data_IF_800730015514
#
_entry.id   IF_800730015514
#
_cell.length_a   1.000
_cell.length_b   1.000
_cell.length_c   1.000
_cell.angle_alpha   90.00
_cell.angle_beta   90.00
_cell.angle_gamma   90.00
#
_symmetry.space_group_name_H-M   'P 1'
#
loop_
_entity.id
_entity.type
_entity.pdbx_description
1 polymer ?
#
# COMPACT_ATOMS: atom_id res chain seq x y z
N UNK A 1 0.03 -3.55 19.79
CA UNK A 1 -0.52 -2.90 18.67
C UNK A 1 -0.13 -2.36 17.77
N UNK A 2 -0.25 -0.36 18.28
CA UNK A 2 0.62 -0.28 17.76
C UNK A 2 1.77 0.28 16.85
N UNK A 3 2.27 -1.10 16.43
CA UNK A 3 3.80 -0.97 16.00
C UNK A 3 4.06 0.10 14.95
N UNK A 4 3.39 0.62 14.39
CA UNK A 4 3.82 1.57 13.45
C UNK A 4 4.28 3.24 14.05
N UNK A 5 3.44 3.29 15.09
CA UNK A 5 3.56 4.52 16.21
C UNK A 5 4.41 4.21 16.97
N UNK A 6 4.69 3.12 17.54
CA UNK A 6 5.77 2.53 18.20
C UNK A 6 7.57 2.89 17.45
N UNK A 7 7.21 2.70 16.35
CA UNK A 7 8.51 2.91 15.46
C UNK A 7 8.71 4.44 14.99
N UNK A 8 7.83 5.21 14.65
CA UNK A 8 7.96 6.87 14.60
C UNK A 8 8.52 7.04 15.87
N UNK A 9 7.96 6.76 17.17
CA UNK A 9 8.02 7.54 18.31
C UNK A 9 9.52 7.16 18.33
N UNK A 10 10.21 6.09 17.94
CA UNK A 10 11.60 5.67 17.87
C UNK A 10 12.57 6.34 17.14
N UNK A 11 11.70 6.71 15.77
CA UNK A 11 12.75 7.28 14.97
C UNK A 11 12.62 8.85 15.39
N UNK A 12 11.71 9.69 16.08
CA UNK A 12 11.03 10.69 17.01
C UNK A 12 12.34 11.40 17.83
N UNK A 13 12.44 9.85 18.73
CA UNK A 13 13.79 9.81 20.06
C UNK A 13 15.12 9.58 19.18
N UNK A 14 15.38 9.52 17.74
CA UNK A 14 16.54 9.15 16.95
C UNK A 14 16.86 10.63 16.82
N UNK A 15 15.85 11.73 16.22
CA UNK A 15 16.31 12.60 15.81
C UNK A 15 14.97 14.07 16.37
N UNK A 16 15.01 14.40 17.76
CA UNK A 16 14.29 14.70 17.97
C UNK A 16 13.40 16.34 17.29
N UNK A 17 12.52 16.53 17.16
CA UNK A 17 12.14 17.83 15.92
C UNK A 17 12.27 18.03 14.45
N UNK A 18 13.17 17.38 14.14
CA UNK A 18 13.64 17.19 12.92
C UNK A 18 13.64 15.87 11.66
N UNK A 19 12.67 15.26 12.16
CA UNK A 19 11.82 14.42 11.29
C UNK A 19 10.71 14.90 10.20
N UNK A 20 11.17 15.75 9.30
CA UNK A 20 10.08 16.79 8.56
C UNK A 20 10.03 16.48 6.90
N UNK A 21 9.42 16.86 6.74
CA UNK A 21 9.14 16.81 5.24
C UNK A 21 9.22 18.07 4.62
N UNK A 22 10.54 18.39 3.87
CA UNK A 22 10.51 19.85 3.09
C UNK A 22 9.82 19.56 1.66
N UNK A 23 8.48 19.91 1.98
CA UNK A 23 7.55 20.28 0.50
C UNK A 23 7.93 21.77 -0.52
N UNK A 24 8.75 22.16 0.23
CA UNK A 24 9.30 23.65 -0.77
C UNK A 24 10.46 22.78 -1.75
N UNK A 25 11.57 22.03 -1.61
CA UNK A 25 12.11 20.95 -2.31
C UNK A 25 11.53 20.43 -2.55
N UNK A 26 11.49 20.54 -4.18
CA UNK A 26 10.88 19.18 -5.28
C UNK A 26 12.00 18.87 -6.19
N UNK A 27 12.05 17.72 -7.07
CA UNK A 27 12.26 17.75 -8.13
C UNK A 27 11.40 16.64 -8.61
N UNK A 28 11.69 15.63 -10.05
CA UNK A 28 11.43 14.74 -10.72
C UNK A 28 11.34 13.74 -10.05
N UNK A 29 11.86 13.28 -9.01
CA UNK A 29 11.71 12.23 -8.29
C UNK A 29 10.99 12.52 -7.10
N UNK A 30 11.07 13.62 -6.42
CA UNK A 30 10.30 14.40 -5.19
C UNK A 30 9.25 15.35 -5.17
N UNK A 31 8.46 15.27 -6.19
CA UNK A 31 7.11 16.13 -6.99
C UNK A 31 6.53 16.80 -5.43
N UNK A 32 6.75 16.03 -4.52
CA UNK A 32 5.58 16.35 -3.27
C UNK A 32 6.83 16.64 -2.30
N UNK A 33 8.06 17.01 -2.45
CA UNK A 33 8.30 17.38 -1.33
C UNK A 33 10.12 16.40 -1.09
N UNK A 34 11.11 16.60 -0.26
CA UNK A 34 12.13 15.43 0.76
C UNK A 34 11.88 15.71 1.77
N UNK A 35 12.21 14.33 2.08
CA UNK A 35 12.18 13.76 3.72
C UNK A 35 13.65 13.78 4.07
N UNK A 36 14.04 15.17 5.06
CA UNK A 36 15.16 15.63 5.68
C UNK A 36 15.60 15.09 7.07
N UNK A 37 14.70 14.11 7.55
CA UNK A 37 14.68 13.16 8.83
C UNK A 37 15.60 12.13 8.68
N UNK A 38 15.87 11.46 9.78
CA UNK A 38 16.83 10.07 9.74
C UNK A 38 15.35 9.07 9.32
N UNK A 39 16.20 8.03 8.68
CA UNK A 39 15.29 6.53 8.28
C UNK A 39 15.41 5.69 9.52
N UNK A 40 14.91 4.70 9.16
CA UNK A 40 15.03 3.72 10.15
C UNK A 40 16.68 2.63 9.61
N UNK A 41 17.42 3.41 9.05
CA UNK A 41 18.88 2.69 8.62
C UNK A 41 19.52 3.49 9.29
N UNK A 42 19.58 4.74 9.11
CA UNK A 42 20.44 5.70 9.76
C UNK A 42 20.08 5.84 11.29
N UNK A 43 19.15 5.97 12.25
CA UNK A 43 18.47 6.31 13.72
C UNK A 43 19.84 5.23 14.10
N UNK A 44 19.99 3.63 14.51
CA UNK A 44 21.12 3.62 14.59
C UNK A 44 22.35 4.03 15.40
N UNK A 45 22.49 4.34 14.23
CA UNK A 45 24.16 5.21 14.50
C UNK A 45 23.71 6.72 15.35
N UNK A 46 22.93 7.31 15.17
CA UNK A 46 22.65 8.41 15.62
C UNK A 46 22.39 8.12 17.04
N UNK A 47 21.94 7.06 17.63
CA UNK A 47 21.69 6.86 18.50
C UNK A 47 22.77 5.86 19.66
N UNK A 48 23.76 5.53 18.93
CA UNK A 48 24.66 4.56 19.08
C UNK A 48 24.31 2.87 19.66
N UNK A 49 23.07 2.44 18.58
CA UNK A 49 22.38 1.26 18.48
C UNK A 49 23.49 0.73 17.19
N UNK A 50 24.26 -0.88 18.13
CA UNK A 50 24.53 -1.72 16.86
C UNK A 50 23.50 -2.47 16.43
N UNK A 51 22.66 -1.87 15.58
CA UNK A 51 21.51 -2.78 14.76
C UNK A 51 21.91 -1.88 13.30
N UNK A 52 21.25 -2.69 12.33
CA UNK A 52 20.95 -2.20 11.23
C UNK A 52 19.99 -1.18 10.75
N UNK A 53 19.00 -1.62 11.42
CA UNK A 53 17.65 -0.84 11.94
C UNK A 53 17.42 -0.69 12.61
N UNK A 54 16.37 0.37 13.54
CA UNK A 54 15.61 0.61 14.71
C UNK A 54 14.24 -0.07 14.58
N UNK A 55 13.97 -0.78 15.63
CA UNK A 55 13.13 -1.93 15.99
C UNK A 55 13.06 -2.24 17.02
N UNK A 56 12.22 -3.37 17.74
CA UNK A 56 11.88 -3.82 18.69
C UNK A 56 10.89 -5.09 18.26
N UNK A 57 11.08 -6.53 19.22
CA UNK A 57 10.39 -7.86 19.17
C UNK A 57 9.18 -7.25 19.94
N UNK A 58 7.91 -7.33 19.10
CA UNK A 58 6.41 -7.45 19.85
C UNK A 58 6.24 -8.28 21.03
N UNK A 59 5.94 -7.78 22.32
CA UNK A 59 5.85 -9.03 22.99
C UNK A 59 4.59 -9.99 22.61
N UNK A 60 4.34 -11.10 23.35
CA UNK A 60 3.17 -12.12 23.13
C UNK A 60 1.63 -11.20 23.04
N UNK A 61 1.63 -10.70 24.18
CA UNK A 61 0.38 -10.09 24.16
C UNK A 61 0.24 -8.84 22.92
N UNK A 62 1.11 -8.08 22.32
CA UNK A 62 0.94 -8.08 21.06
C UNK A 62 0.62 -8.42 19.90
N UNK A 63 0.34 -9.92 20.20
CA UNK A 63 0.45 -10.93 18.81
C UNK A 63 -1.01 -11.52 19.36
N UNK A 64 -1.08 -11.28 20.61
CA UNK A 64 -2.58 -12.14 20.79
C UNK A 64 -3.81 -12.09 20.22
N UNK A 65 -3.96 -10.37 20.16
CA UNK A 65 -5.12 -10.10 19.45
C UNK A 65 -5.00 -9.92 18.29
N UNK A 66 -5.07 -10.23 16.87
CA UNK A 66 -4.74 -9.67 15.59
C UNK A 66 -5.12 -8.64 15.19
N UNK A 67 -7.07 -8.33 15.68
CA UNK A 67 -7.81 -7.08 15.72
C UNK A 67 -8.31 -6.38 16.58
N UNK A 68 -8.33 -5.99 18.09
CA UNK A 68 -8.69 -5.64 18.81
C UNK A 68 -9.09 -4.30 18.34
N UNK A 69 -10.99 -4.00 18.75
CA UNK A 69 -10.96 -2.79 18.58
C UNK A 69 -11.37 -2.42 16.89
N UNK A 70 -11.52 -3.36 16.63
CA UNK A 70 -12.36 -3.24 15.19
C UNK A 70 -13.54 -2.80 15.08
N UNK A 71 -13.89 -1.96 14.67
CA UNK A 71 -14.61 -0.69 14.54
C UNK A 71 -15.08 0.16 15.70
N UNK A 72 -14.31 -0.14 16.57
CA UNK A 72 -14.26 1.19 17.73
C UNK A 72 -13.71 2.40 17.31
N UNK A 73 -13.78 3.52 17.12
CA UNK A 73 -12.66 5.16 17.20
C UNK A 73 -12.63 4.54 18.61
N UNK A 74 -11.55 4.42 19.75
CA UNK A 74 -10.73 4.57 20.87
C UNK A 74 -10.81 5.99 20.97
N UNK A 75 -11.65 6.32 21.97
CA UNK A 75 -12.41 7.91 22.51
C UNK A 75 -12.33 8.59 23.76
N UNK A 76 -11.79 7.67 24.55
CA UNK A 76 -11.79 8.75 26.31
C UNK A 76 -10.14 9.08 26.70
N UNK A 77 -9.49 7.95 26.68
CA UNK A 77 -7.92 8.35 27.42
C UNK A 77 -7.05 8.83 26.24
N UNK A 78 -7.28 8.40 25.27
CA UNK A 78 -6.50 8.93 24.02
C UNK A 78 -6.70 10.20 23.98
N UNK A 79 -7.80 11.35 24.15
CA UNK A 79 -8.23 12.28 23.85
C UNK A 79 -7.34 13.83 24.82
N UNK A 80 -7.42 12.99 26.36
CA UNK A 80 -6.44 13.52 27.62
C UNK A 80 -5.47 13.58 27.54
N UNK A 81 -4.18 12.46 26.68
CA UNK A 81 -2.93 12.51 27.03
C UNK A 81 -2.24 14.00 26.94
N UNK A 82 -1.49 14.28 27.44
CA UNK A 82 -0.94 15.44 26.88
C UNK A 82 -0.19 15.22 26.00
N UNK A 83 0.44 13.93 25.47
CA UNK A 83 1.23 13.31 24.59
C UNK A 83 0.18 12.82 23.69
N UNK A 84 -0.87 12.97 23.49
CA UNK A 84 -1.61 11.98 22.53
C UNK A 84 -1.84 13.28 20.90
N UNK A 85 -0.79 12.54 20.46
CA UNK A 85 -0.59 13.16 19.31
C UNK A 85 -0.78 11.53 17.94
N UNK A 86 -1.90 11.32 17.47
CA UNK A 86 -1.74 10.96 15.94
C UNK A 86 -2.26 11.96 15.14
N UNK A 87 -1.09 12.63 14.46
CA UNK A 87 -1.04 14.15 13.60
C UNK A 87 -0.01 15.08 14.32
N UNK A 88 1.19 14.93 13.99
CA UNK A 88 2.32 16.52 13.93
C UNK A 88 2.42 16.52 15.12
N UNK A 89 3.71 16.55 15.21
CA UNK A 89 4.25 16.88 16.13
C UNK A 89 4.11 18.42 17.16
N UNK A 90 2.94 19.06 16.60
CA UNK A 90 2.70 20.57 16.67
C UNK A 90 1.25 20.45 17.28
N UNK A 91 1.23 20.43 18.15
CA UNK A 91 0.10 19.67 19.42
C UNK A 91 -1.92 20.03 17.93
N UNK A 92 -1.41 19.73 16.72
CA UNK A 92 -2.63 19.77 15.90
C UNK A 92 -3.50 18.93 16.49
N UNK A 93 -4.88 18.72 16.75
CA UNK A 93 -5.94 17.62 16.66
C UNK A 93 -6.46 17.09 15.76
N UNK A 94 -5.75 15.95 15.13
CA UNK A 94 -6.50 15.32 13.95
C UNK A 94 -8.27 14.50 14.53
N UNK A 95 -8.42 16.07 13.62
CA UNK A 95 -10.21 15.79 13.77
C UNK A 95 -10.65 16.63 12.83
N UNK A 96 -12.15 15.84 11.98
CA UNK A 96 -12.37 16.53 10.87
C UNK A 96 -13.64 17.72 11.56
N UNK A 97 -13.76 18.85 10.73
CA UNK A 97 -14.50 19.91 11.29
C UNK A 97 -16.00 19.02 11.61
N UNK A 98 -16.65 18.08 11.06
CA UNK A 98 -17.94 17.33 10.61
C UNK A 98 -17.43 16.29 11.71
N UNK A 99 -16.39 15.88 11.33
CA UNK A 99 -16.25 14.06 12.43
C UNK A 99 -15.55 14.34 13.23
N UNK A 100 -15.72 14.75 14.95
CA UNK A 100 -14.88 14.62 15.01
C UNK A 100 -14.17 13.03 15.94
N UNK A 101 -15.25 12.20 16.14
CA UNK A 101 -14.86 10.86 16.23
C UNK A 101 -14.61 10.21 14.39
N UNK A 102 -13.36 9.14 14.13
CA UNK A 102 -13.05 8.84 13.11
C UNK A 102 -12.40 7.62 13.39
N UNK A 103 -12.77 6.63 12.24
CA UNK A 103 -11.60 5.65 11.92
C UNK A 103 -11.62 5.32 9.99
N UNK A 104 -10.77 4.36 10.11
CA UNK A 104 -10.45 3.69 8.73
C UNK A 104 -9.83 2.63 8.87
N UNK A 105 -10.22 1.47 8.08
CA UNK A 105 -9.81 0.55 7.69
C UNK A 105 -8.56 0.72 6.62
N UNK A 106 -7.31 0.13 7.10
CA UNK A 106 -6.52 -0.09 6.41
C UNK A 106 -5.32 -1.27 6.75
N UNK A 107 -5.76 -2.30 5.44
CA UNK A 107 -5.19 -3.50 5.31
C UNK A 107 -3.50 -3.71 4.84
N UNK A 108 -2.81 -4.20 5.43
CA UNK A 108 -1.47 -4.20 5.36
C UNK A 108 -0.66 -5.71 5.41
N UNK A 109 0.06 -5.59 4.12
CA UNK A 109 0.78 -6.69 4.04
C UNK A 109 1.69 -6.90 4.00
N UNK A 110 3.22 -7.86 3.23
CA UNK A 110 4.62 -7.22 3.66
C UNK A 110 4.14 -6.23 2.32
N UNK A 111 5.27 -5.38 2.18
CA UNK A 111 5.57 -4.56 1.34
C UNK A 111 6.55 -4.49 0.28
N UNK A 112 7.46 -5.91 0.79
CA UNK A 112 7.88 -6.30 -0.02
C UNK A 112 9.16 -5.32 -1.09
N UNK A 113 9.94 -4.50 0.81
CA UNK A 113 10.18 -3.19 0.18
C UNK A 113 11.53 -3.30 -0.79
N UNK A 114 11.72 -2.39 -1.40
CA UNK A 114 13.19 -2.29 -2.70
C UNK A 114 14.37 -2.19 -1.45
N UNK A 115 14.29 -1.49 -0.28
CA UNK A 115 15.18 -1.89 0.91
C UNK A 115 14.93 -2.28 2.02
N UNK A 116 14.83 -3.58 2.58
CA UNK A 116 13.86 -4.59 3.22
C UNK A 116 14.90 -4.41 4.81
N UNK A 117 14.24 -3.72 5.70
CA UNK A 117 15.02 -3.72 7.08
C UNK A 117 14.92 -5.28 7.36
N UNK A 118 14.17 -6.13 7.19
CA UNK A 118 14.08 -7.36 7.38
C UNK A 118 15.45 -8.37 7.07
N UNK A 119 15.84 -7.92 5.61
CA UNK A 119 16.84 -8.40 4.82
C UNK A 119 18.23 -8.44 5.95
N UNK A 120 18.46 -6.68 5.93
CA UNK A 120 19.42 -6.04 6.58
C UNK A 120 19.29 -6.39 7.88
N UNK A 121 18.49 -7.18 8.19
CA UNK A 121 18.90 -7.34 10.18
C UNK A 121 19.22 -9.04 9.96
N UNK A 122 18.78 -9.49 8.84
CA UNK A 122 18.93 -10.94 9.19
C UNK A 122 20.70 -11.83 9.47
N UNK A 123 21.33 -11.73 10.66
CA UNK A 123 22.14 -12.51 10.59
C UNK A 123 22.94 -13.74 9.72
N UNK A 124 21.99 -14.71 9.25
CA UNK A 124 22.33 -16.09 8.98
C UNK A 124 22.24 -15.12 7.26
N UNK A 125 21.79 -14.30 6.58
CA UNK A 125 21.87 -14.06 5.29
C UNK A 125 20.19 -15.06 5.06
N UNK A 126 19.64 -15.19 5.65
CA UNK A 126 18.28 -16.34 5.19
C UNK A 126 17.31 -16.07 4.69
N UNK A 127 17.35 -14.53 4.50
CA UNK A 127 16.16 -13.82 3.64
C UNK A 127 17.27 -13.26 2.21
N UNK A 128 15.99 -13.15 1.67
CA UNK A 128 16.75 -12.71 0.03
C UNK A 128 15.78 -12.00 -0.78
N UNK A 129 15.69 -10.83 -1.42
CA UNK A 129 14.73 -10.27 -2.56
C UNK A 129 15.09 -11.16 -3.62
N UNK A 130 14.40 -11.71 -4.68
CA UNK A 130 14.38 -12.70 -5.53
C UNK A 130 14.53 -11.07 -6.53
N UNK A 131 15.39 -11.89 -7.70
CA UNK A 131 15.45 -10.47 -9.24
C UNK A 131 14.42 -10.06 -10.19
N UNK A 132 13.70 -11.62 -10.49
CA UNK A 132 13.11 -11.01 -11.41
C UNK A 132 11.00 -10.84 -10.80
N UNK A 133 10.91 -10.76 -9.87
CA UNK A 133 9.78 -10.26 -9.43
C UNK A 133 10.13 -9.10 -8.10
N UNK A 134 10.60 -9.31 -7.33
CA UNK A 134 11.48 -8.32 -6.17
C UNK A 134 10.23 -9.27 -5.21
N UNK A 135 10.38 -10.13 -5.03
CA UNK A 135 9.77 -10.65 -3.65
C UNK A 135 10.75 -11.02 -2.86
N UNK A 136 10.42 -10.25 -1.66
CA UNK A 136 11.17 -10.52 -0.22
C UNK A 136 10.63 -11.97 0.13
N UNK A 137 11.81 -13.19 0.37
CA UNK A 137 11.39 -14.36 1.16
C UNK A 137 12.64 -14.89 2.38
N UNK A 138 11.95 -15.78 3.33
CA UNK A 138 12.54 -15.94 4.63
C UNK A 138 12.94 -17.91 3.74
N UNK A 139 14.28 -18.22 3.18
CA UNK A 139 14.56 -19.64 3.46
C UNK A 139 14.36 -20.35 4.56
N UNK A 140 13.33 -20.91 4.86
CA UNK A 140 13.65 -21.73 5.51
C UNK A 140 14.23 -22.78 6.07
N UNK A 141 14.95 -23.32 5.04
CA UNK A 141 15.74 -24.55 5.38
C UNK A 141 17.34 -23.32 6.33
N UNK A 142 17.41 -22.73 5.61
CA UNK A 142 18.37 -21.39 6.63
C UNK A 142 18.29 -20.77 7.78
N UNK A 143 16.99 -20.30 7.62
CA UNK A 143 16.29 -19.78 9.05
C UNK A 143 16.69 -20.38 10.47
N UNK A 144 17.10 -20.01 11.32
CA UNK A 144 17.29 -20.41 13.16
C UNK A 144 16.84 -19.29 13.99
N UNK A 145 15.43 -18.65 13.69
CA UNK A 145 14.78 -17.90 14.72
C UNK A 145 15.26 -16.77 15.73
N UNK A 146 16.26 -16.44 14.81
CA UNK A 146 16.78 -15.53 15.82
C UNK A 146 16.36 -14.00 15.76
N UNK A 147 14.96 -14.24 15.85
CA UNK A 147 14.22 -12.90 15.07
C UNK A 147 14.42 -11.45 15.27
N UNK A 148 15.43 -11.18 14.80
CA UNK A 148 16.30 -10.06 14.17
C UNK A 148 15.45 -9.34 12.76
N UNK A 149 15.08 -9.95 11.98
CA UNK A 149 13.72 -9.49 10.81
C UNK A 149 11.80 -9.57 11.39
N UNK A 150 12.03 -9.82 12.92
CA UNK A 150 10.85 -9.58 13.19
C UNK A 150 10.61 -8.47 14.30
N UNK A 151 11.86 -7.84 14.80
CA UNK A 151 12.49 -6.67 15.51
C UNK A 151 12.70 -5.95 14.51
N UNK A 152 13.19 -5.78 13.39
CA UNK A 152 13.52 -4.86 12.59
C UNK A 152 12.72 -4.43 11.04
N UNK A 153 11.89 -5.16 11.21
CA UNK A 153 10.64 -5.29 10.24
C UNK A 153 10.10 -3.79 10.85
N UNK A 154 9.73 -2.35 10.18
CA UNK A 154 9.30 -1.52 11.19
C UNK A 154 7.58 -1.86 10.66
N UNK A 155 6.94 -2.20 9.54
CA UNK A 155 5.59 -3.05 9.22
C UNK A 155 5.28 -4.61 9.95
N UNK A 156 6.30 -4.69 11.04
CA UNK A 156 6.36 -6.15 11.52
C UNK A 156 5.59 -7.37 10.88
N UNK A 157 6.00 -7.69 9.67
CA UNK A 157 5.36 -8.75 8.66
C UNK A 157 5.95 -10.03 8.67
N UNK A 158 7.13 -10.09 9.22
CA UNK A 158 7.80 -11.30 9.59
C UNK A 158 7.34 -11.40 10.87
N UNK A 159 6.77 -12.87 11.41
CA UNK A 159 6.21 -13.46 12.28
C UNK A 159 7.60 -14.73 12.31
N UNK A 160 7.55 -15.01 14.01
CA UNK A 160 8.08 -16.26 14.38
C UNK A 160 7.27 -17.45 14.80
N UNK A 161 7.24 -18.53 14.56
CA UNK A 161 6.44 -19.17 14.77
C UNK A 161 6.97 -20.32 15.39
N UNK A 162 6.74 -20.35 16.77
CA UNK A 162 7.06 -20.90 18.18
C UNK A 162 7.30 -23.07 17.84
N UNK A 163 6.11 -23.38 16.99
CA UNK A 163 6.35 -24.82 16.69
C UNK A 163 7.67 -25.05 15.65
N UNK A 164 7.93 -24.39 14.68
CA UNK A 164 9.07 -24.50 13.61
C UNK A 164 10.49 -23.63 13.95
N UNK A 165 10.28 -22.98 15.29
CA UNK A 165 11.38 -22.32 15.82
C UNK A 165 11.95 -21.46 15.10
N UNK A 166 11.35 -21.18 13.55
CA UNK A 166 11.91 -20.38 12.53
C UNK A 166 11.01 -18.95 12.07
N UNK A 167 10.95 -18.06 11.66
CA UNK A 167 10.29 -17.01 10.91
C UNK A 167 9.66 -17.17 9.73
N UNK A 168 8.46 -16.67 9.47
CA UNK A 168 7.54 -16.76 8.37
C UNK A 168 7.29 -15.13 7.59
N UNK A 169 6.88 -15.09 6.71
CA UNK A 169 6.49 -13.83 6.17
C UNK A 169 5.53 -14.36 5.28
N UNK A 170 4.41 -13.12 4.71
CA UNK A 170 3.96 -13.21 3.23
C UNK A 170 4.68 -14.09 2.26
N UNK A 171 4.62 -14.83 1.37
CA UNK A 171 5.31 -15.37 0.54
C UNK A 171 4.97 -14.74 -1.09
N UNK A 172 4.34 -13.31 -0.96
CA UNK A 172 3.03 -12.84 -2.02
C UNK A 172 2.62 -13.89 -3.06
N UNK A 173 2.03 -14.68 -2.72
CA UNK A 173 1.70 -15.88 -3.11
C UNK A 173 2.76 -16.37 -4.35
N UNK A 174 3.76 -16.31 -4.58
CA UNK A 174 4.87 -16.20 -5.74
C UNK A 174 4.52 -17.35 -6.41
N UNK A 175 3.73 -18.56 -6.17
CA UNK A 175 3.52 -20.00 -7.02
C UNK A 175 1.92 -18.95 -8.04
N UNK A 176 1.54 -18.33 -7.75
CA UNK A 176 0.44 -17.76 -8.59
C UNK A 176 0.78 -16.42 -9.66
N UNK A 177 1.74 -15.96 -9.21
CA UNK A 177 2.42 -14.73 -9.64
C UNK A 177 3.48 -15.69 -10.67
N UNK A 178 4.00 -17.18 -10.34
CA UNK A 178 4.52 -17.25 -11.86
C UNK A 178 3.97 -18.28 -12.98
N UNK A 179 2.39 -18.30 -12.10
CA UNK A 179 1.70 -19.54 -13.06
C UNK A 179 1.66 -20.51 -12.69
N UNK A 180 2.33 -21.05 -11.98
CA UNK A 180 2.72 -22.39 -11.40
C UNK A 180 1.48 -22.92 -10.07
N UNK A 181 0.92 -21.98 -9.72
CA UNK A 181 -0.75 -22.11 -9.11
C UNK A 181 -1.69 -23.29 -9.90
N UNK A 182 -2.16 -24.30 -9.79
CA UNK A 182 -3.07 -25.45 -10.38
C UNK A 182 -4.50 -24.27 -11.01
N UNK A 183 -4.61 -22.83 -10.28
CA UNK A 183 -5.91 -22.77 -11.14
C UNK A 183 -5.25 -21.02 -11.91
N UNK A 184 -4.15 -21.37 -12.25
CA UNK A 184 -3.24 -20.36 -12.94
C UNK A 184 -3.48 -20.70 -14.75
N UNK A 185 -3.72 -22.10 -14.53
CA UNK A 185 -3.64 -22.83 -16.06
C UNK A 185 -2.87 -22.06 -17.34
N UNK A 186 -1.15 -22.00 -16.52
CA UNK A 186 0.19 -21.03 -17.11
C UNK A 186 0.20 -19.46 -16.92
N UNK A 187 -1.30 -19.08 -16.87
CA UNK A 187 -0.98 -17.94 -16.96
C UNK A 187 -0.85 -16.89 -15.11
N UNK A 188 -0.23 -15.58 -15.12
CA UNK A 188 -0.25 -15.12 -14.27
C UNK A 188 -1.35 -14.46 -13.37
N UNK A 189 -1.76 -14.85 -12.22
CA UNK A 189 -2.72 -14.46 -11.31
C UNK A 189 -2.43 -13.41 -9.82
N UNK A 190 -3.41 -12.91 -9.76
CA UNK A 190 -3.10 -11.70 -8.47
C UNK A 190 -2.91 -12.95 -7.43
N UNK A 191 -2.11 -12.09 -6.44
CA UNK A 191 -1.96 -13.19 -4.70
C UNK A 191 -3.69 -13.16 -4.46
N UNK A 192 -3.66 -14.67 -3.48
CA UNK A 192 -5.29 -15.06 -3.20
C UNK A 192 -5.68 -13.68 -2.12
N UNK A 193 -5.14 -12.91 -1.32
CA UNK A 193 -5.52 -11.68 -0.87
C UNK A 193 -5.84 -10.84 -1.64
N UNK A 194 -5.24 -10.29 -2.62
CA UNK A 194 -5.96 -9.30 -3.98
C UNK A 194 -7.03 -9.60 -4.63
N UNK A 195 -6.94 -11.22 -5.24
CA UNK A 195 -8.06 -11.86 -5.69
C UNK A 195 -9.47 -12.12 -5.13
N UNK A 196 -9.40 -12.19 -3.72
CA UNK A 196 -10.20 -12.68 -2.77
C UNK A 196 -10.99 -11.37 -2.06
N UNK A 197 -10.93 -10.06 -2.64
CA UNK A 197 -11.12 -8.76 -2.11
C UNK A 197 -12.60 -8.42 -2.37
N UNK A 198 -13.74 -8.38 -1.68
CA UNK A 198 -14.67 -8.46 -1.68
C UNK A 198 -15.14 -7.11 -1.88
N UNK A 199 -14.31 -5.94 -1.30
CA UNK A 199 -14.47 -4.54 -1.63
C UNK A 199 -14.31 -4.21 -2.40
N UNK A 200 -13.37 -4.68 -3.61
CA UNK A 200 -12.74 -4.58 -4.62
C UNK A 200 -12.42 -2.84 -4.61
N UNK A 201 -11.31 -3.29 -3.69
CA UNK A 201 -10.30 -2.53 -3.24
C UNK A 201 -9.01 -2.14 -3.91
N UNK A 202 -8.55 -3.62 -4.34
CA UNK A 202 -7.08 -4.01 -4.87
C UNK A 202 -6.75 -4.15 -6.31
N UNK A 203 -5.26 -3.53 -6.68
CA UNK A 203 -5.45 -4.24 -8.12
C UNK A 203 -3.69 -4.52 -7.60
N UNK A 204 -3.27 -5.38 -8.24
CA UNK A 204 -1.91 -6.09 -8.34
C UNK A 204 -1.08 -6.36 -9.67
N UNK A 205 -0.30 -5.94 -9.95
CA UNK A 205 1.17 -5.69 -10.51
C UNK A 205 2.42 -6.17 -10.72
N UNK A 206 3.46 -6.08 -11.98
CA UNK A 206 4.07 -6.22 -11.90
C UNK A 206 4.85 -4.86 -12.43
N UNK A 207 5.90 -4.24 -12.39
CA UNK A 207 6.37 -3.26 -12.91
C UNK A 207 7.62 -3.47 -13.36
N UNK A 208 8.15 -3.06 -14.77
CA UNK A 208 9.63 -3.11 -15.62
C UNK A 208 10.52 -1.99 -14.69
N UNK A 209 11.34 -2.62 -14.35
CA UNK A 209 12.97 -1.79 -13.67
C UNK A 209 13.74 -1.65 -14.32
N UNK A 210 14.55 -0.14 -14.91
CA UNK A 210 15.29 -0.25 -15.95
C UNK A 210 16.83 -0.56 -15.29
N UNK A 211 17.57 -1.13 -15.86
CA UNK A 211 19.62 -0.97 -15.62
C UNK A 211 19.75 -0.31 -14.52
N UNK A 212 19.40 1.15 -14.06
CA UNK A 212 19.84 1.91 -13.08
C UNK A 212 18.38 1.26 -12.10
N UNK A 213 18.03 0.36 -12.17
CA UNK A 213 17.74 0.04 -11.11
C UNK A 213 15.95 1.13 -10.58
N UNK A 214 15.48 1.73 -11.55
CA UNK A 214 14.81 2.63 -11.19
C UNK A 214 13.67 2.13 -12.07
N UNK A 215 11.82 2.25 -12.22
CA UNK A 215 11.04 2.23 -13.01
C UNK A 215 10.67 2.58 -14.21
N UNK A 216 10.97 1.55 -15.32
CA UNK A 216 10.79 2.21 -16.06
C UNK A 216 9.53 2.65 -17.11
N UNK A 217 9.83 3.57 -17.66
CA UNK A 217 8.72 4.66 -18.13
C UNK A 217 7.93 3.59 -18.97
N UNK A 218 6.41 3.46 -18.26
CA UNK A 218 5.34 2.36 -18.88
C UNK A 218 3.82 2.76 -18.38
N UNK A 219 3.29 4.13 -18.76
CA UNK A 219 1.87 4.37 -18.82
C UNK A 219 0.39 3.61 -18.79
N UNK A 220 1.31 2.77 -20.02
CA UNK A 220 0.51 1.73 -20.32
C UNK A 220 0.19 0.63 -19.09
N UNK A 221 1.36 0.61 -18.67
CA UNK A 221 1.02 -0.39 -17.23
C UNK A 221 0.07 0.59 -15.94
N UNK A 222 -0.98 -0.48 -15.57
CA UNK A 222 -1.82 0.09 -14.31
C UNK A 222 -1.07 0.95 -12.92
N UNK A 223 0.11 -0.04 -12.75
CA UNK A 223 0.68 0.40 -11.21
C UNK A 223 1.30 1.21 -11.54
N UNK A 224 2.37 1.41 -12.36
CA UNK A 224 3.29 2.83 -13.57
C UNK A 224 2.31 3.77 -13.28
N UNK A 225 1.22 3.95 -14.35
CA UNK A 225 -0.07 4.82 -14.43
C UNK A 225 -0.52 5.08 -13.22
N UNK A 226 -1.03 4.53 -11.99
CA UNK A 226 -1.78 5.27 -10.57
C UNK A 226 -0.13 5.65 -9.51
N UNK A 227 1.19 5.22 -9.31
CA UNK A 227 2.01 5.09 -8.75
C UNK A 227 3.03 6.50 -9.40
N UNK A 228 3.31 6.49 -10.22
CA UNK A 228 4.59 7.21 -10.86
C UNK A 228 3.78 8.17 -12.19
N UNK A 229 2.99 8.12 -12.76
CA UNK A 229 2.45 9.28 -13.60
C UNK A 229 1.36 10.32 -13.21
N UNK A 230 0.23 9.58 -12.43
CA UNK A 230 -0.82 9.84 -11.85
C UNK A 230 -0.46 10.69 -10.15
N UNK A 231 0.27 10.06 -9.62
CA UNK A 231 0.96 9.78 -8.15
C UNK A 231 -0.72 9.45 -7.78
N UNK A 232 -1.62 9.19 -8.12
CA UNK A 232 -2.84 8.61 -6.72
C UNK A 232 -2.50 7.78 -5.97
N UNK A 233 -1.83 6.62 -5.93
CA UNK A 233 -1.33 5.82 -5.00
C UNK A 233 -0.19 6.25 -4.23
N UNK A 234 -0.16 6.05 -3.35
CA UNK A 234 0.62 6.74 -2.03
C UNK A 234 1.54 5.60 -1.65
N UNK A 235 2.90 5.62 -1.36
CA UNK A 235 3.81 5.04 -0.19
C UNK A 235 3.61 4.52 1.44
N UNK A 236 3.18 3.68 2.02
CA UNK A 236 3.11 3.32 3.75
C UNK A 236 4.26 4.15 4.15
N UNK A 237 4.16 5.02 5.00
CA UNK A 237 5.32 5.37 5.79
C UNK A 237 7.10 5.76 5.09
N UNK A 238 6.68 6.27 3.58
CA UNK A 238 7.84 6.79 3.25
C UNK A 238 9.34 6.86 4.08
N UNK A 239 8.84 7.97 5.22
CA UNK A 239 9.93 8.61 6.18
C UNK A 239 10.90 6.81 6.72
N UNK A 240 10.35 5.90 6.68
CA UNK A 240 11.12 5.03 6.92
C UNK A 240 12.18 4.03 6.54
N UNK A 241 12.49 5.03 4.81
CA UNK A 241 13.91 4.78 4.31
C UNK A 241 13.52 3.14 3.39
N UNK A 242 12.50 2.52 3.56
CA UNK A 242 12.18 1.35 3.39
C UNK A 242 11.58 1.09 1.12
N UNK A 243 11.48 2.24 1.20
CA UNK A 243 11.12 2.11 0.00
C UNK A 243 9.77 0.99 -0.20
N UNK A 244 8.67 0.69 0.34
CA UNK A 244 7.47 -0.21 0.53
C UNK A 244 6.90 0.13 -1.12
N UNK A 245 6.84 -2.03 -1.85
CA UNK A 245 6.01 -1.99 -2.99
C UNK A 245 4.56 -1.69 -2.59
N UNK A 246 3.82 -1.38 -0.98
CA UNK A 246 2.48 -1.76 -0.88
C UNK A 246 1.91 -0.25 -1.13
N UNK A 247 1.12 0.38 -1.96
CA UNK A 247 0.80 1.66 -2.29
C UNK A 247 -1.02 1.87 -2.14
N UNK A 248 -1.00 2.66 -0.96
CA UNK A 248 -2.74 3.52 -0.82
C UNK A 248 -3.24 4.47 -1.66
N UNK A 249 -4.45 4.31 -1.89
CA UNK A 249 -5.09 5.51 -2.30
C UNK A 249 -5.62 5.99 -0.66
N UNK A 250 -5.25 7.45 -0.30
CA UNK A 250 -5.26 7.67 0.74
C UNK A 250 -7.12 8.09 0.81
N UNK A 251 -7.71 7.67 2.02
CA UNK A 251 -9.17 8.16 2.48
C UNK A 251 -9.50 9.85 2.33
N UNK A 252 -10.41 10.06 1.77
CA UNK A 252 -10.82 11.74 1.93
C UNK A 252 -12.05 12.00 3.49
N UNK A 253 -11.63 10.81 4.06
CA UNK A 253 -12.74 10.89 5.13
C UNK A 253 -11.56 10.62 6.44
N UNK A 254 -10.62 10.82 6.11
CA UNK A 254 -9.22 10.53 7.16
C UNK A 254 -8.85 11.98 7.40
N UNK A 255 -8.83 12.44 8.73
CA UNK A 255 -8.07 13.58 9.10
C UNK A 255 -6.27 14.40 8.18
N UNK A 256 -6.37 15.17 7.85
CA UNK A 256 -5.25 15.37 6.51
C UNK A 256 -3.85 15.10 7.17
N UNK A 257 -3.76 15.73 8.13
CA UNK A 257 -2.62 15.66 9.50
C UNK A 257 -2.04 13.95 9.46
N UNK A 258 -3.19 13.37 9.80
CA UNK A 258 -2.97 11.70 10.08
C UNK A 258 -2.59 10.91 8.43
N UNK A 259 -3.23 11.13 7.34
CA UNK A 259 -3.18 10.95 6.38
C UNK A 259 -1.79 11.06 5.61
N UNK A 260 -1.49 12.74 6.09
CA UNK A 260 0.08 13.09 5.60
C UNK A 260 1.32 12.38 6.54
N UNK A 261 1.18 12.15 7.59
CA UNK A 261 1.95 11.27 8.26
C UNK A 261 2.39 9.79 8.15
N UNK A 262 1.15 9.10 7.55
CA UNK A 262 1.60 8.07 7.01
C UNK A 262 1.63 7.90 5.75
N UNK A 263 1.27 8.80 4.52
CA UNK A 263 1.48 8.53 3.12
C UNK A 263 2.62 9.67 2.28
N UNK A 264 2.87 10.58 3.38
CA UNK A 264 3.30 11.66 2.70
C UNK A 264 3.16 13.27 2.55
N UNK A 265 4.16 13.90 1.98
CA UNK A 265 3.35 15.32 1.15
C UNK A 265 2.31 15.18 0.26
N UNK A 266 2.16 14.18 -0.41
CA UNK A 266 1.49 14.13 -1.51
C UNK A 266 -0.09 13.37 -1.58
N UNK A 267 -0.51 13.55 -0.44
CA UNK A 267 -2.10 13.16 0.01
C UNK A 267 -3.26 14.43 -0.26
N UNK A 268 -3.14 15.35 -0.78
CA UNK A 268 -3.77 16.35 -1.31
C UNK A 268 -4.27 16.18 -2.63
N UNK A 269 -2.66 16.34 -3.03
CA UNK A 269 -2.46 15.83 -4.73
C UNK A 269 -3.49 14.61 -5.16
N UNK A 270 -3.32 13.87 -4.06
CA UNK A 270 -3.84 12.38 -4.75
C UNK A 270 -4.83 12.83 -4.36
N UNK A 271 -6.00 13.23 -3.49
CA UNK A 271 -7.20 13.38 -2.89
C UNK A 271 -7.57 14.34 -4.37
N UNK A 272 -7.35 15.21 -4.57
CA UNK A 272 -7.65 16.23 -5.36
C UNK A 272 -8.02 15.35 -6.79
N UNK A 273 -7.19 14.32 -7.29
CA UNK A 273 -7.05 13.77 -8.04
C UNK A 273 -8.06 12.90 -8.57
N UNK A 274 -8.42 12.65 -7.72
CA UNK A 274 -9.21 11.07 -7.88
C UNK A 274 -11.06 11.10 -7.30
N UNK A 275 -11.15 12.85 -6.62
CA UNK A 275 -11.99 13.06 -6.49
C UNK A 275 -13.42 13.38 -7.43
N UNK A 276 -12.34 14.10 -8.82
CA UNK A 276 -12.51 14.57 -10.06
C UNK A 276 -11.53 14.00 -10.72
N UNK A 277 -11.71 12.48 -11.04
CA UNK A 277 -10.94 11.31 -11.80
C UNK A 277 -11.02 12.04 -13.37
N UNK A 278 -10.19 12.74 -14.04
CA UNK A 278 -9.81 12.68 -15.52
C UNK A 278 -10.83 11.10 -16.60
N UNK A 279 -10.74 11.36 -17.52
CA UNK A 279 -11.25 9.70 -18.38
C UNK A 279 -10.08 8.64 -18.07
N UNK A 280 -8.84 9.01 -18.30
CA UNK A 280 -7.80 7.86 -18.07
C UNK A 280 -7.86 7.09 -16.63
N UNK A 281 -7.95 8.07 -15.62
CA UNK A 281 -7.72 7.76 -14.02
C UNK A 281 -9.07 7.05 -13.96
N UNK A 282 -10.37 7.70 -14.26
CA UNK A 282 -11.55 6.70 -14.19
C UNK A 282 -11.55 5.32 -14.78
N UNK A 283 -10.72 5.34 -15.70
CA UNK A 283 -10.61 4.08 -16.84
C UNK A 283 -9.54 2.98 -15.36
N UNK A 284 -8.62 3.53 -15.56
CA UNK A 284 -7.58 2.62 -14.50
C UNK A 284 -8.44 2.28 -13.28
N UNK A 285 -9.39 3.52 -12.95
CA UNK A 285 -9.74 2.92 -11.94
C UNK A 285 -10.95 1.53 -11.66
N UNK A 286 -11.56 1.53 -13.00
CA UNK A 286 -12.32 0.43 -12.98
C UNK A 286 -12.21 -0.72 -13.36
N UNK A 287 -10.65 -0.77 -13.25
CA UNK A 287 -10.03 -2.08 -13.43
C UNK A 287 -9.29 -3.19 -12.10
N UNK A 288 -10.02 -2.47 -10.75
CA UNK A 288 -9.81 -2.62 -9.53
C UNK A 288 -10.63 -4.05 -9.72
N UNK A 289 -10.22 -5.40 -9.82
CA UNK A 289 -10.89 -6.44 -9.05
C UNK A 289 -11.80 -6.99 -9.98
N UNK A 290 -11.70 -6.79 -11.24
CA UNK A 290 -12.50 -6.50 -12.42
C UNK A 290 -12.39 -8.44 -13.04
N UNK A 291 -10.81 -8.41 -12.74
CA UNK A 291 -10.29 -10.08 -13.15
C UNK A 291 -9.18 -10.41 -11.89
N UNK A 292 -9.08 -12.01 -11.83
CA UNK A 292 -8.15 -12.67 -11.05
C UNK A 292 -7.05 -12.66 -11.92
N UNK A 293 -6.53 -12.33 -12.71
CA UNK A 293 -5.48 -12.52 -13.41
C UNK A 293 -4.55 -11.05 -13.41
N UNK A 294 -3.25 -10.96 -13.38
CA UNK A 294 -2.24 -9.52 -13.30
C UNK A 294 -2.49 -8.78 -15.08
N UNK A 295 -3.01 -8.19 -14.75
CA UNK A 295 -2.88 -6.42 -15.96
C UNK A 295 -1.69 -6.30 -16.21
N UNK A 296 -1.07 -6.46 -16.53
CA UNK A 296 0.11 -5.98 -17.70
C UNK A 296 0.24 -4.66 -18.98
N UNK A 297 -1.28 -4.45 -19.11
CA UNK A 297 -1.41 -3.49 -20.29
C UNK A 297 -2.48 -2.72 -19.86
N UNK A 298 -2.87 -1.62 -20.17
CA UNK A 298 -4.37 -1.15 -20.69
C UNK A 298 -4.87 -0.70 -21.65
N UNK A 299 -6.22 -0.09 -22.03
CA UNK A 299 -6.65 1.14 -23.11
C UNK A 299 -7.75 1.42 -22.64
N UNK A 300 -8.10 2.73 -23.01
CA UNK A 300 -9.33 3.38 -23.11
C UNK A 300 -9.50 2.98 -24.56
N UNK A 301 -11.13 2.85 -25.14
CA UNK A 301 -11.75 2.77 -26.09
C UNK A 301 -12.87 4.26 -25.95
N UNK A 302 -12.85 5.20 -26.31
CA UNK A 302 -13.59 6.48 -26.04
C UNK A 302 -14.82 5.76 -26.50
N UNK A 303 -15.70 6.23 -25.56
CA UNK A 303 -17.83 6.38 -25.57
C UNK A 303 -18.26 7.42 -25.66
N UNK A 304 -19.54 7.24 -25.15
CA UNK A 304 -20.54 8.72 -25.81
C UNK A 304 -20.30 9.31 -24.02
N UNK A 305 -20.63 10.81 -24.08
CA UNK A 305 -21.09 10.92 -22.57
C UNK A 305 -22.01 10.60 -21.96
N UNK A 306 -22.24 10.25 -21.11
CA UNK A 306 -23.21 9.82 -20.62
C UNK A 306 -23.92 10.71 -19.02
N UNK A 307 -22.75 11.44 -18.41
CA UNK A 307 -23.19 12.08 -17.38
C UNK A 307 -22.34 13.29 -17.15
N UNK A 308 -22.94 14.64 -16.50
CA UNK A 308 -22.23 15.67 -16.49
C UNK A 308 -23.02 16.20 -15.38
N UNK A 309 -22.23 16.43 -13.78
CA UNK A 309 -22.33 17.70 -12.68
C UNK A 309 -20.92 18.54 -12.17
N UNK A 310 -21.18 19.03 -11.06
CA UNK A 310 -19.83 19.79 -10.33
C UNK A 310 -20.15 19.24 -9.22
N UNK A 311 -18.72 18.61 -8.87
CA UNK A 311 -18.26 18.30 -7.94
C UNK A 311 -17.35 19.36 -7.13
N UNK A 312 -17.62 19.77 -5.98
CA UNK A 312 -16.59 20.49 -5.11
C UNK A 312 -16.50 21.81 -5.79
N UNK A 313 -16.85 22.03 -7.17
CA UNK A 313 -16.57 23.41 -7.87
C UNK A 313 -15.68 23.33 -8.77
N UNK A 314 -15.69 21.87 -9.24
CA UNK A 314 -15.01 21.38 -10.80
C UNK A 314 -16.12 20.50 -11.46
N UNK A 315 -16.08 20.62 -12.73
CA UNK A 315 -16.61 19.79 -13.95
C UNK A 315 -16.23 19.11 -13.73
N UNK A 316 -17.20 18.00 -13.52
CA UNK A 316 -16.84 16.09 -13.97
C UNK A 316 -17.94 15.83 -15.00
N UNK A 317 -17.09 15.29 -16.50
CA UNK A 317 -18.19 14.79 -17.03
C UNK A 317 -17.49 13.31 -17.21
N UNK A 318 -18.85 12.27 -17.16
CA UNK A 318 -18.29 10.84 -17.62
C UNK A 318 -18.83 10.40 -18.82
N UNK A 319 -17.97 9.28 -19.41
CA UNK A 319 -18.45 9.11 -20.70
C UNK A 319 -18.25 7.22 -20.44
N UNK A 320 -19.14 6.85 -21.57
CA UNK A 320 -19.37 5.45 -21.40
C UNK A 320 -17.60 4.75 -21.89
N UNK A 321 -16.47 4.95 -22.07
CA UNK A 321 -14.99 4.72 -22.16
C UNK A 321 -15.43 3.32 -21.95
N UNK A 322 -14.76 2.27 -23.02
CA UNK A 322 -14.27 0.81 -22.78
C UNK A 322 -13.05 1.10 -22.26
N UNK A 323 -12.83 0.47 -21.34
CA UNK A 323 -11.39 -0.48 -20.88
C UNK A 323 -10.94 -1.87 -20.75
N UNK A 324 -10.06 -1.69 -21.60
CA UNK A 324 -9.54 -3.06 -21.66
C UNK A 324 -8.21 -3.23 -20.63
N UNK A 325 -8.08 -4.73 -20.06
CA UNK A 325 -6.76 -5.03 -19.56
C UNK A 325 -6.51 -5.93 -20.07
N UNK A 326 -4.84 -6.18 -20.69
CA UNK A 326 -4.27 -7.40 -20.98
C UNK A 326 -3.05 -7.93 -19.86
N UNK A 327 -3.21 -9.13 -20.35
CA UNK A 327 -1.67 -9.71 -19.91
C UNK A 327 -0.80 -9.70 -20.39
N UNK A 328 0.67 -10.41 -19.96
CA UNK A 328 1.44 -10.09 -20.34
C UNK A 328 2.09 -11.24 -21.68
N UNK A 329 1.07 -12.08 -22.00
CA UNK A 329 0.87 -12.00 -23.87
C UNK A 329 0.34 -11.27 -24.34
N UNK A 330 -0.18 -10.14 -24.03
CA UNK A 330 -0.87 -9.41 -24.77
C UNK A 330 -2.55 -10.10 -25.29
N UNK A 331 -2.77 -10.87 -24.32
CA UNK A 331 -4.11 -11.38 -24.56
C UNK A 331 -5.09 -10.55 -23.55
N UNK A 332 -6.32 -9.98 -24.29
CA UNK A 332 -7.28 -9.38 -23.51
C UNK A 332 -8.18 -10.49 -22.20
N UNK A 333 -7.66 -9.72 -21.52
CA UNK A 333 -8.60 -10.92 -19.98
C UNK A 333 -9.76 -9.74 -19.39
N UNK A 334 -9.88 -9.08 -19.73
CA UNK A 334 -10.98 -8.02 -18.97
C UNK A 334 -11.43 -6.84 -20.19
N UNK A 335 -12.81 -6.57 -20.57
CA UNK A 335 -13.54 -5.75 -20.70
C UNK A 335 -14.53 -5.18 -19.62
N UNK A 336 -14.35 -3.76 -19.57
CA UNK A 336 -15.25 -2.97 -18.76
C UNK A 336 -15.95 -1.91 -19.51
N UNK A 337 -17.20 -1.41 -19.22
CA UNK A 337 -17.95 0.21 -19.72
C UNK A 337 -18.21 0.58 -18.32
N UNK A 338 -18.76 1.87 -18.09
CA UNK A 338 -19.02 2.75 -17.02
C UNK A 338 -20.42 2.52 -16.44
N UNK A 339 -20.99 1.87 -17.93
CA UNK A 339 -22.34 1.28 -17.75
C UNK A 339 -22.59 0.28 -17.60
N UNK A 340 -22.67 -0.81 -16.51
CA UNK A 340 -23.29 -1.96 -16.45
C UNK A 340 -24.48 -2.73 -16.64
N UNK A 341 -24.46 -3.81 -17.74
CA UNK A 341 -25.63 -3.64 -18.22
C UNK A 341 -26.95 -4.54 -17.33
N UNK A 342 -27.29 -4.09 -17.72
CA UNK A 342 -28.78 -4.51 -16.71
C UNK A 342 -29.34 -6.23 -17.32
N UNK A 343 -29.12 -7.41 -16.31
CA UNK A 343 -29.91 -8.52 -16.70
C UNK A 343 -31.42 -8.73 -16.51
N UNK A 344 -32.23 -8.54 -16.86
CA UNK A 344 -33.62 -8.35 -16.16
C UNK A 344 -33.81 -10.29 -16.27
N UNK A 345 -34.09 -10.77 -15.49
CA UNK A 345 -33.99 -12.56 -15.26
C UNK A 345 -35.74 -12.72 -15.82
N UNK A 346 -36.29 -13.43 -16.81
CA UNK A 346 -37.40 -14.11 -17.03
C UNK A 346 -38.15 -14.14 -16.28
N UNK A 347 -39.12 -13.75 -16.21
CA UNK A 347 -40.49 -14.20 -14.82
C UNK A 347 -40.53 -15.77 -15.01
N UNK A 348 -40.41 -16.32 -15.84
CA UNK A 348 -40.72 -17.73 -15.61
C UNK A 348 -39.95 -18.78 -14.09
N UNK A 349 -38.50 -18.29 -13.65
CA UNK A 349 -38.22 -18.84 -12.61
C UNK A 349 -37.76 -17.84 -11.65
N UNK A 350 -38.29 -17.89 -10.87
CA UNK A 350 -38.03 -16.94 -9.85
C UNK A 350 -37.40 -17.58 -8.54
N UNK A 351 -37.27 -18.81 -8.41
CA UNK A 351 -36.73 -19.34 -6.94
C UNK A 351 -35.72 -20.67 -7.07
N UNK A 352 -35.46 -20.89 -8.57
CA UNK A 352 -33.70 -21.42 -8.25
C UNK A 352 -32.53 -21.12 -8.50
N UNK A 353 -31.92 -21.51 -7.57
CA UNK A 353 -30.61 -21.33 -7.21
C UNK A 353 -29.92 -22.63 -7.40
#
# INVERSE_FOLDING_TARGET
QFWDWKILKMLEQSNPGQNVWNVRKTSNKAIHGVYEGVTIFEAPAKIGLNQQAIGYVPTDEEWRFPNFGEDTAHGREFTQSREGTFGGDNGTRSVLPEHKIWFFYLQRICNHCTYPGCLAACPRKAIYKRQEDGIVLIDQSRCRGYKKCVEQCPYKKPMFRGTTRISEKCIACYPRIEGLDPLTEGDQMETRCMAACVGKIRLQGLVKVGSNGEWAHDPDNPQYYLIRDRKVALPLYPQLGTEPNGYYIPSRHVPRAYSQQMFGPGVDHSIDQYMVPDRDLLGVLQLFRTTQRIIFKWKREPGPKIFETNIHGKKFEMYNDTVIGFNRKGKEIIRVTVEEPFYVRPEEHPGAI
#
